data_IF_516773928382
#
_entry.id   IF_516773928382
#
_cell.length_a   1.000
_cell.length_b   1.000
_cell.length_c   1.000
_cell.angle_alpha   90.00
_cell.angle_beta   90.00
_cell.angle_gamma   90.00
#
_symmetry.space_group_name_H-M   'P 1'
#
loop_
_entity.id
_entity.type
_entity.pdbx_description
1 polymer ?
#
# COMPACT_ATOMS: atom_id res chain seq x y z
N UNK A 1 12.03 -23.83 -36.73
CA UNK A 1 11.09 -24.06 -35.71
C UNK A 1 11.50 -23.74 -34.20
N UNK A 2 12.14 -22.09 -34.78
CA UNK A 2 12.47 -21.02 -33.41
C UNK A 2 11.13 -20.72 -32.43
N UNK A 3 11.36 -21.45 -31.19
CA UNK A 3 10.35 -21.26 -30.17
C UNK A 3 10.45 -19.97 -29.65
N UNK A 4 9.54 -19.42 -29.23
CA UNK A 4 8.96 -17.76 -29.09
C UNK A 4 9.81 -16.93 -27.93
N UNK A 5 11.04 -18.04 -27.27
CA UNK A 5 11.06 -17.35 -26.34
C UNK A 5 12.96 -16.76 -25.82
N UNK A 6 13.53 -16.94 -27.24
CA UNK A 6 14.74 -16.47 -27.69
C UNK A 6 14.96 -15.32 -28.95
N UNK A 7 13.85 -13.95 -28.62
CA UNK A 7 14.18 -13.11 -29.32
C UNK A 7 15.01 -11.51 -29.27
N UNK A 8 15.61 -11.34 -29.67
CA UNK A 8 16.60 -10.25 -28.93
C UNK A 8 15.82 -8.93 -28.24
N UNK A 9 16.53 -8.39 -27.70
CA UNK A 9 16.43 -7.00 -27.01
C UNK A 9 16.79 -5.76 -27.32
N UNK A 10 16.05 -4.96 -27.83
CA UNK A 10 16.56 -3.85 -28.22
C UNK A 10 17.25 -2.93 -27.35
N UNK A 11 18.96 -2.67 -27.97
CA UNK A 11 19.56 -1.70 -26.43
C UNK A 11 19.55 -0.37 -26.20
N UNK A 12 18.05 0.18 -26.92
CA UNK A 12 18.13 1.05 -26.59
C UNK A 12 16.52 1.35 -26.26
N UNK A 13 15.91 0.68 -26.24
CA UNK A 13 14.75 0.78 -25.67
C UNK A 13 14.13 -0.57 -25.06
N UNK A 14 14.41 -1.77 -24.87
CA UNK A 14 14.37 -2.97 -24.08
C UNK A 14 13.38 -3.34 -24.58
N UNK A 15 12.95 -3.00 -25.37
CA UNK A 15 11.55 -3.33 -26.60
C UNK A 15 12.08 -4.93 -26.54
N UNK A 16 11.12 -6.20 -26.87
CA UNK A 16 11.46 -7.54 -27.68
C UNK A 16 11.17 -7.29 -28.82
N UNK A 17 11.78 -8.32 -29.81
CA UNK A 17 11.60 -8.21 -31.16
C UNK A 17 10.15 -8.92 -31.51
N UNK A 18 9.54 -8.60 -32.30
CA UNK A 18 8.15 -9.34 -32.66
C UNK A 18 9.02 -10.42 -33.27
N UNK A 19 10.03 -10.49 -34.37
CA UNK A 19 10.47 -11.79 -35.24
C UNK A 19 11.68 -11.50 -35.78
N UNK A 20 11.96 -12.17 -36.28
CA UNK A 20 13.68 -12.31 -37.22
C UNK A 20 13.35 -13.15 -38.49
N UNK A 21 13.60 -11.63 -39.67
CA UNK A 21 12.97 -12.67 -41.11
C UNK A 21 14.24 -14.23 -41.29
N UNK A 22 13.87 -14.66 -42.20
CA UNK A 22 14.52 -16.40 -41.98
C UNK A 22 15.45 -16.28 -43.05
N UNK A 23 15.26 -14.98 -44.07
CA UNK A 23 16.07 -14.97 -45.44
C UNK A 23 17.14 -13.97 -44.99
N UNK A 24 16.67 -12.77 -44.30
CA UNK A 24 17.49 -11.70 -44.35
C UNK A 24 18.39 -11.08 -42.80
N UNK A 25 17.74 -12.31 -41.87
CA UNK A 25 18.44 -12.02 -40.35
C UNK A 25 18.04 -10.83 -39.26
N UNK A 26 17.05 -9.98 -40.73
CA UNK A 26 16.44 -8.71 -40.34
C UNK A 26 15.57 -8.87 -39.31
N UNK A 27 15.64 -8.18 -37.95
CA UNK A 27 15.05 -7.90 -36.63
C UNK A 27 13.51 -7.18 -36.80
N UNK A 28 12.54 -7.96 -36.49
CA UNK A 28 11.39 -6.89 -36.50
C UNK A 28 10.82 -6.40 -35.41
N UNK A 29 11.64 -5.10 -34.97
CA UNK A 29 10.98 -4.08 -33.86
C UNK A 29 9.61 -3.68 -33.68
N UNK A 30 9.03 -3.64 -32.43
CA UNK A 30 7.47 -3.05 -32.04
C UNK A 30 7.51 -1.72 -32.67
N UNK A 31 6.80 -0.84 -33.57
CA UNK A 31 6.68 0.11 -33.84
C UNK A 31 6.13 1.22 -32.65
N UNK A 32 6.99 1.63 -31.49
CA UNK A 32 6.14 2.74 -30.66
C UNK A 32 5.57 3.62 -31.61
N UNK A 33 4.30 3.51 -31.01
CA UNK A 33 3.41 4.57 -31.47
C UNK A 33 3.41 6.41 -31.28
N UNK A 34 3.98 6.82 -32.45
CA UNK A 34 4.27 8.37 -32.72
C UNK A 34 3.37 8.79 -32.25
N UNK A 35 3.98 9.97 -31.01
CA UNK A 35 3.27 10.93 -30.75
C UNK A 35 4.47 11.88 -30.07
N UNK A 36 5.19 12.73 -30.94
CA UNK A 36 6.31 13.51 -30.35
C UNK A 36 6.57 13.49 -31.41
N UNK A 37 6.41 15.16 -32.49
CA UNK A 37 7.08 15.93 -33.58
C UNK A 37 9.22 15.18 -33.54
N UNK A 38 9.59 15.16 -34.87
CA UNK A 38 10.59 15.23 -34.87
C UNK A 38 11.43 15.90 -34.63
N UNK A 39 12.77 15.35 -34.12
CA UNK A 39 13.86 15.97 -34.57
C UNK A 39 14.74 15.31 -34.98
N UNK A 40 15.58 15.07 -36.38
CA UNK A 40 16.20 14.95 -37.14
C UNK A 40 18.17 15.18 -36.95
N UNK A 41 18.40 14.45 -35.77
CA UNK A 41 19.93 14.68 -34.96
C UNK A 41 21.07 13.41 -35.74
N UNK A 42 20.88 13.67 -37.34
CA UNK A 42 22.38 13.14 -37.68
C UNK A 42 23.55 14.29 -38.31
N UNK A 43 24.65 14.38 -37.71
CA UNK A 43 25.86 15.09 -37.42
C UNK A 43 26.97 14.62 -37.00
N UNK A 44 27.85 13.93 -37.65
CA UNK A 44 29.21 13.18 -37.28
C UNK A 44 30.14 14.57 -37.06
N UNK A 45 31.67 14.20 -35.98
CA UNK A 45 32.34 15.04 -35.73
C UNK A 45 33.18 15.41 -36.57
N UNK A 46 34.06 16.59 -36.31
CA UNK A 46 35.13 17.37 -37.27
C UNK A 46 36.29 18.17 -36.13
N UNK A 47 37.02 17.81 -35.70
CA UNK A 47 38.08 19.08 -35.21
C UNK A 47 38.11 19.64 -36.18
N UNK A 48 38.36 21.09 -35.63
CA UNK A 48 39.48 22.13 -36.14
C UNK A 48 39.68 23.32 -35.30
N UNK A 49 40.92 22.78 -34.86
CA UNK A 49 42.01 24.51 -34.73
C UNK A 49 41.17 25.94 -34.68
N UNK A 50 41.75 26.34 -33.24
CA UNK A 50 42.27 27.67 -33.24
C UNK A 50 42.16 29.26 -33.56
N UNK A 51 41.45 29.50 -33.24
CA UNK A 51 40.96 31.26 -33.36
C UNK A 51 40.76 32.06 -32.09
N UNK A 52 42.43 32.63 -31.64
CA UNK A 52 42.44 34.10 -31.16
C UNK A 52 41.37 35.10 -31.01
N UNK A 53 40.72 35.52 -29.78
CA UNK A 53 40.01 37.30 -29.52
C UNK A 53 39.58 37.40 -28.89
N UNK A 54 39.58 37.57 -27.78
CA UNK A 54 39.31 38.13 -26.56
C UNK A 54 38.37 39.59 -26.74
N UNK A 55 37.26 39.35 -26.67
CA UNK A 55 36.66 40.75 -25.82
C UNK A 55 35.25 40.19 -24.67
N UNK A 56 36.01 40.07 -23.08
CA UNK A 56 34.80 40.66 -22.15
C UNK A 56 34.19 41.88 -22.21
N UNK A 57 33.11 41.82 -23.29
CA UNK A 57 32.20 43.43 -23.11
C UNK A 57 31.66 43.23 -21.87
N UNK A 58 31.98 44.27 -21.39
CA UNK A 58 31.25 44.58 -20.17
C UNK A 58 29.59 44.67 -20.09
N UNK A 59 28.51 44.01 -19.70
CA UNK A 59 27.88 43.77 -19.60
C UNK A 59 26.91 44.91 -18.70
N UNK A 60 26.78 46.03 -19.73
CA UNK A 60 25.81 46.94 -19.87
C UNK A 60 24.59 46.56 -19.18
N UNK A 61 24.04 46.78 -18.18
CA UNK A 61 22.57 46.14 -18.23
C UNK A 61 21.48 46.41 -19.15
N UNK A 62 21.46 46.02 -20.03
CA UNK A 62 20.55 46.21 -20.81
C UNK A 62 18.66 47.08 -19.67
N UNK A 63 18.38 47.99 -19.78
CA UNK A 63 17.54 48.62 -19.24
C UNK A 63 16.21 48.38 -20.07
N UNK A 64 15.15 47.82 -20.16
CA UNK A 64 13.43 47.03 -20.64
C UNK A 64 13.50 48.64 -20.58
N UNK A 65 12.08 49.06 -21.44
CA UNK A 65 11.32 50.09 -21.11
C UNK A 65 10.23 48.81 -20.60
N UNK A 66 9.05 49.51 -20.02
CA UNK A 66 7.65 48.52 -20.06
C UNK A 66 7.19 48.67 -21.02
N UNK A 67 7.16 49.59 -22.17
CA UNK A 67 6.96 49.43 -23.24
C UNK A 67 7.52 48.20 -23.86
N UNK A 68 8.84 47.74 -23.63
CA UNK A 68 9.25 46.82 -24.50
C UNK A 68 8.99 45.58 -23.88
N UNK A 69 8.72 45.71 -22.75
CA UNK A 69 8.32 44.46 -21.75
C UNK A 69 6.79 43.99 -22.16
N UNK A 70 5.88 45.10 -22.30
CA UNK A 70 4.62 44.35 -22.74
C UNK A 70 4.27 44.42 -24.23
N UNK A 71 4.85 44.98 -24.91
CA UNK A 71 5.41 44.42 -26.34
C UNK A 71 5.68 42.48 -26.61
N UNK A 72 6.49 42.55 -25.73
CA UNK A 72 7.59 41.36 -25.67
C UNK A 72 6.38 40.22 -24.62
N UNK A 73 5.82 40.54 -23.98
CA UNK A 73 4.77 39.92 -23.46
C UNK A 73 3.46 39.49 -24.18
N UNK A 74 3.36 40.31 -24.98
CA UNK A 74 1.66 40.50 -26.43
C UNK A 74 2.31 39.47 -27.07
N UNK A 75 3.85 39.93 -27.58
CA UNK A 75 4.19 38.58 -28.64
C UNK A 75 4.51 37.07 -28.02
N UNK A 76 5.17 36.78 -26.52
CA UNK A 76 4.77 35.50 -26.21
C UNK A 76 3.07 35.11 -26.13
N UNK A 77 2.56 35.82 -25.55
CA UNK A 77 0.98 35.67 -25.40
C UNK A 77 0.11 35.04 -26.87
N UNK A 78 0.06 36.41 -28.11
CA UNK A 78 -0.04 35.75 -29.29
C UNK A 78 0.37 34.43 -29.53
N UNK A 79 1.80 34.17 -29.79
CA UNK A 79 2.65 32.76 -29.62
C UNK A 79 1.47 31.70 -29.07
N UNK A 80 1.24 31.58 -27.94
CA UNK A 80 0.55 30.73 -26.85
C UNK A 80 -0.11 30.82 -27.38
N UNK A 81 -1.42 31.65 -27.57
CA UNK A 81 -2.81 31.57 -28.29
C UNK A 81 -3.09 31.00 -29.83
N UNK A 82 -1.96 31.64 -30.56
CA UNK A 82 -1.65 30.62 -31.50
C UNK A 82 -1.23 29.17 -32.00
N UNK A 83 -0.63 28.40 -31.32
CA UNK A 83 -0.52 27.38 -30.55
C UNK A 83 -1.15 26.34 -30.11
N UNK A 84 -2.87 27.27 -28.97
CA UNK A 84 -3.84 26.07 -29.30
C UNK A 84 -5.10 27.22 -29.85
N UNK A 85 -4.64 27.18 -31.40
CA UNK A 85 -6.06 28.17 -32.01
C UNK A 85 -6.78 26.99 -32.31
N UNK A 86 -6.40 25.51 -32.56
CA UNK A 86 -7.09 24.48 -33.23
C UNK A 86 -7.09 23.71 -32.22
N UNK A 87 -6.99 23.70 -30.98
CA UNK A 87 -7.17 23.01 -29.85
C UNK A 87 -8.58 22.67 -29.57
N UNK A 88 -9.75 24.15 -29.79
CA UNK A 88 -10.96 24.07 -29.66
C UNK A 88 -11.90 23.18 -31.03
N UNK A 89 -11.17 23.31 -32.16
CA UNK A 89 -12.17 22.87 -33.28
C UNK A 89 -11.83 21.29 -33.41
N UNK A 90 -10.32 20.75 -32.76
CA UNK A 90 -9.79 19.78 -32.32
C UNK A 90 -10.42 18.74 -31.14
N UNK A 91 -11.04 19.90 -30.23
CA UNK A 91 -12.01 19.15 -28.93
C UNK A 91 -13.73 18.94 -29.48
N UNK A 92 -13.68 19.56 -30.26
CA UNK A 92 -15.45 19.75 -30.72
C UNK A 92 -15.37 18.72 -31.50
N UNK A 93 -14.13 17.88 -32.64
CA UNK A 93 -13.98 17.07 -33.21
C UNK A 93 -14.18 16.07 -32.92
N UNK A 94 -13.41 15.85 -31.72
CA UNK A 94 -13.63 14.84 -30.52
C UNK A 94 -14.27 14.45 -29.95
N UNK A 95 -15.09 15.72 -29.45
CA UNK A 95 -16.69 14.93 -28.71
C UNK A 95 -17.49 14.78 -29.40
N UNK A 96 -17.30 15.51 -30.94
CA UNK A 96 -18.26 14.80 -32.15
C UNK A 96 -18.35 13.62 -32.57
N UNK A 97 -16.94 12.94 -32.80
CA UNK A 97 -16.37 11.73 -33.13
C UNK A 97 -16.51 10.86 -31.90
N UNK A 98 -16.71 10.74 -30.47
CA UNK A 98 -17.20 10.24 -29.56
C UNK A 98 -18.39 9.94 -29.50
N UNK A 99 -19.29 11.58 -29.49
CA UNK A 99 -21.03 11.14 -29.92
C UNK A 99 -21.21 10.05 -31.21
N UNK A 100 -20.55 10.31 -31.98
CA UNK A 100 -20.83 9.60 -33.61
C UNK A 100 -20.11 7.82 -33.60
N UNK A 101 -19.16 7.73 -32.53
CA UNK A 101 -18.54 6.21 -32.22
C UNK A 101 -19.42 5.76 -31.49
N UNK A 102 -20.24 6.45 -30.29
CA UNK A 102 -21.47 5.99 -29.29
C UNK A 102 -22.78 5.91 -30.51
N UNK A 103 -23.05 6.34 -31.15
CA UNK A 103 -24.00 6.43 -32.13
C UNK A 103 -24.23 5.35 -32.92
N UNK A 104 -22.84 5.01 -34.03
CA UNK A 104 -22.61 4.09 -34.51
C UNK A 104 -22.37 2.75 -33.80
N UNK A 105 -22.33 2.75 -32.02
CA UNK A 105 -22.04 1.27 -31.80
C UNK A 105 -23.56 0.90 -31.92
N UNK A 106 -23.82 -0.40 -32.76
CA UNK A 106 -24.84 -1.46 -32.58
C UNK A 106 -25.41 -1.51 -31.12
N UNK A 107 -26.56 -1.67 -31.04
CA UNK A 107 -27.59 -1.49 -29.32
C UNK A 107 -27.06 -2.85 -28.95
N UNK A 108 -26.55 -3.63 -29.44
CA UNK A 108 -25.53 -5.21 -28.71
C UNK A 108 -24.31 -4.54 -28.56
N UNK A 109 -23.23 -3.55 -29.11
CA UNK A 109 -22.03 -3.39 -28.69
C UNK A 109 -22.47 -2.12 -27.13
N UNK A 110 -23.29 -1.38 -27.48
CA UNK A 110 -23.85 -0.48 -26.14
C UNK A 110 -23.97 -1.40 -25.20
N UNK A 111 -25.26 -2.03 -24.93
CA UNK A 111 -25.41 -3.06 -24.17
C UNK A 111 -24.24 -3.88 -23.23
N UNK A 112 -23.10 -4.78 -24.59
CA UNK A 112 -21.92 -5.25 -24.23
C UNK A 112 -21.14 -3.73 -23.56
N UNK A 113 -20.55 -3.14 -23.66
CA UNK A 113 -20.11 -2.11 -22.89
C UNK A 113 -20.71 -1.39 -21.45
N UNK A 114 -21.88 -1.44 -21.53
CA UNK A 114 -22.74 -1.21 -20.30
C UNK A 114 -22.54 -2.09 -19.24
N UNK A 115 -22.63 -3.31 -19.58
CA UNK A 115 -23.03 -4.49 -18.83
C UNK A 115 -21.15 -5.15 -18.48
N UNK A 116 -20.43 -4.51 -19.44
CA UNK A 116 -19.16 -4.66 -19.03
C UNK A 116 -18.46 -3.47 -17.87
N UNK A 117 -19.02 -2.60 -18.19
CA UNK A 117 -18.61 -1.29 -17.38
C UNK A 117 -19.53 -1.72 -15.76
N UNK A 118 -20.44 -2.27 -15.77
CA UNK A 118 -21.38 -2.50 -14.78
C UNK A 118 -20.02 -3.40 -14.15
N UNK A 119 -20.22 -4.59 -14.73
CA UNK A 119 -19.30 -5.47 -14.31
C UNK A 119 -17.99 -5.27 -13.58
N UNK A 120 -17.18 -4.39 -14.20
CA UNK A 120 -16.15 -4.01 -13.44
C UNK A 120 -16.13 -2.90 -12.38
N UNK A 121 -17.55 -2.18 -11.91
CA UNK A 121 -17.94 -1.42 -11.21
C UNK A 121 -18.45 -2.14 -9.85
N UNK A 122 -18.85 -3.61 -9.90
CA UNK A 122 -19.01 -4.38 -9.09
C UNK A 122 -18.30 -5.11 -8.18
N UNK A 123 -17.04 -5.88 -9.56
CA UNK A 123 -15.84 -6.52 -9.03
C UNK A 123 -14.65 -5.15 -8.46
N UNK A 124 -14.87 -4.12 -8.43
CA UNK A 124 -14.31 -2.81 -8.00
C UNK A 124 -14.85 -3.19 -6.78
N UNK A 125 -15.96 -2.82 -6.25
CA UNK A 125 -17.05 -2.96 -5.34
C UNK A 125 -16.35 -4.02 -4.27
N UNK A 126 -16.71 -4.92 -5.10
CA UNK A 126 -16.32 -6.30 -3.88
C UNK A 126 -14.43 -6.06 -3.16
N UNK A 127 -13.57 -5.87 -4.44
CA UNK A 127 -12.39 -5.91 -4.16
C UNK A 127 -12.29 -4.65 -3.09
N UNK A 128 -12.79 -3.51 -3.18
CA UNK A 128 -12.86 -2.40 -2.21
C UNK A 128 -13.28 -2.96 -1.07
N UNK A 129 -14.36 -3.83 -0.87
CA UNK A 129 -15.24 -4.45 0.55
C UNK A 129 -13.75 -5.05 1.51
N UNK A 130 -13.34 -5.92 0.75
CA UNK A 130 -11.97 -6.79 1.05
C UNK A 130 -11.43 -5.99 1.80
N UNK A 131 -10.53 -5.00 1.03
CA UNK A 131 -9.49 -4.08 1.06
C UNK A 131 -9.61 -3.08 2.25
N UNK A 132 -11.34 -2.95 3.03
CA UNK A 132 -11.53 -2.22 4.01
C UNK A 132 -11.50 -3.74 4.95
N UNK A 133 -11.82 -4.21 5.10
CA UNK A 133 -11.47 -5.99 5.67
C UNK A 133 -9.73 -5.93 6.42
N UNK A 134 -8.97 -5.66 5.21
CA UNK A 134 -7.65 -6.22 5.52
C UNK A 134 -7.19 -4.55 6.16
N UNK A 135 -7.71 -3.52 6.02
CA UNK A 135 -7.36 -2.25 6.67
C UNK A 135 -7.86 -2.55 8.25
N UNK A 136 -9.02 -3.05 8.77
CA UNK A 136 -9.75 -3.65 9.38
C UNK A 136 -8.72 -3.91 10.46
N UNK A 137 -7.91 -5.34 9.93
CA UNK A 137 -7.29 -6.29 10.34
C UNK A 137 -6.15 -5.58 11.18
N UNK A 138 -5.69 -4.39 9.82
CA UNK A 138 -4.58 -3.84 10.02
C UNK A 138 -3.95 -3.14 11.16
N UNK A 139 -5.43 -2.49 11.45
CA UNK A 139 -5.55 -1.06 11.95
C UNK A 139 -5.91 -1.78 14.03
N UNK A 140 -6.45 -2.94 13.60
CA UNK A 140 -6.35 -4.07 14.79
C UNK A 140 -5.30 -4.40 15.33
N UNK A 141 -4.10 -5.02 14.47
CA UNK A 141 -3.09 -5.75 15.27
C UNK A 141 -2.30 -4.87 16.07
N UNK A 142 -2.23 -5.36 17.53
CA UNK A 142 -1.56 -5.05 18.53
C UNK A 142 -2.72 -4.40 19.85
N UNK A 143 -3.88 -4.01 18.96
CA UNK A 143 -5.07 -3.66 20.07
C UNK A 143 -5.68 -4.33 20.33
N UNK A 144 -6.23 -5.56 19.13
CA UNK A 144 -6.91 -6.65 19.99
C UNK A 144 -5.95 -7.97 20.10
N UNK A 145 -6.67 -8.67 21.05
CA UNK A 145 -6.13 -9.77 21.18
C UNK A 145 -6.14 -10.92 20.03
N UNK A 146 -7.40 -10.57 18.94
CA UNK A 146 -7.48 -11.76 17.84
C UNK A 146 -7.38 -10.28 16.72
N UNK A 147 -6.82 -9.75 16.25
CA UNK A 147 -7.46 -9.10 14.89
C UNK A 147 -8.55 -9.57 14.14
N UNK A 148 -8.84 -10.97 13.20
CA UNK A 148 -10.05 -11.40 12.91
C UNK A 148 -11.37 -11.59 13.52
N UNK A 149 -11.31 -11.57 14.86
CA UNK A 149 -12.26 -11.12 16.12
C UNK A 149 -12.73 -9.61 15.47
N UNK A 150 -11.86 -8.80 15.21
CA UNK A 150 -12.44 -6.99 14.82
C UNK A 150 -12.85 -7.27 13.91
N UNK A 151 -12.53 -8.27 12.59
CA UNK A 151 -12.94 -8.19 10.96
C UNK A 151 -14.33 -8.78 10.89
N UNK A 152 -14.35 -9.64 11.72
CA UNK A 152 -15.46 -10.63 11.69
C UNK A 152 -17.15 -9.80 12.42
N UNK A 153 -16.58 -8.98 13.45
CA UNK A 153 -17.55 -7.74 13.96
C UNK A 153 -17.93 -6.45 12.87
N UNK A 154 -17.03 -6.48 12.39
CA UNK A 154 -17.02 -5.42 11.38
C UNK A 154 -17.42 -5.46 10.01
N UNK A 155 -17.27 -6.95 9.67
CA UNK A 155 -17.74 -6.92 8.29
C UNK A 155 -18.86 -6.54 7.67
N UNK A 156 -20.02 -6.57 8.77
CA UNK A 156 -21.60 -6.67 8.07
C UNK A 156 -21.59 -4.87 7.92
N UNK A 157 -20.66 -3.86 8.49
CA UNK A 157 -20.47 -2.63 8.40
C UNK A 157 -19.35 -1.64 7.22
N UNK A 158 -18.92 -2.63 6.51
CA UNK A 158 -18.11 -2.35 5.57
C UNK A 158 -18.13 -1.13 4.77
N UNK A 159 -19.28 -0.81 4.70
CA UNK A 159 -20.14 0.40 3.88
C UNK A 159 -20.00 1.44 4.36
N UNK A 160 -20.21 1.40 5.49
CA UNK A 160 -19.85 2.86 6.83
C UNK A 160 -18.78 3.35 6.77
N UNK A 161 -17.50 2.47 6.50
CA UNK A 161 -16.13 2.69 6.24
C UNK A 161 -15.33 3.03 4.86
N UNK A 162 -17.02 3.34 3.72
CA UNK A 162 -16.35 3.56 2.37
C UNK A 162 -17.15 5.25 2.55
N UNK A 163 -16.59 6.26 1.56
CA UNK A 163 -16.77 7.55 1.65
C UNK A 163 -17.29 7.54 -0.07
N UNK A 164 -18.48 8.63 -0.41
CA UNK A 164 -19.14 8.61 -1.39
C UNK A 164 -17.99 8.54 -3.04
N UNK A 165 -17.17 9.01 -2.84
CA UNK A 165 -16.40 8.90 -4.22
C UNK A 165 -15.40 7.47 -4.23
N UNK A 166 -16.18 6.10 -2.75
CA UNK A 166 -15.30 5.06 -2.64
C UNK A 166 -14.01 4.97 -2.12
N UNK A 167 -13.77 5.81 -1.29
CA UNK A 167 -11.94 5.67 -0.66
C UNK A 167 -12.70 5.53 0.83
N UNK A 168 -11.37 4.66 1.69
CA UNK A 168 -11.40 4.17 2.82
C UNK A 168 -11.33 4.94 3.84
N UNK A 169 -12.55 4.96 4.77
CA UNK A 169 -12.51 6.13 5.85
C UNK A 169 -11.83 5.55 7.25
N UNK A 170 -10.45 5.87 7.30
CA UNK A 170 -9.74 5.32 8.16
C UNK A 170 -9.83 5.35 9.27
N UNK A 171 -10.51 6.74 9.56
CA UNK A 171 -10.64 7.62 10.71
C UNK A 171 -12.30 6.82 11.38
N UNK A 172 -12.98 6.51 10.73
CA UNK A 172 -14.36 5.79 10.91
C UNK A 172 -13.75 4.12 11.28
N UNK A 173 -12.95 3.62 10.81
CA UNK A 173 -12.68 2.09 10.83
C UNK A 173 -11.88 2.29 12.26
N UNK A 174 -11.15 3.36 12.59
CA UNK A 174 -10.83 3.79 13.98
C UNK A 174 -11.39 3.70 15.40
N UNK A 175 -12.54 4.88 14.95
CA UNK A 175 -13.93 4.92 16.05
C UNK A 175 -14.76 3.80 15.98
N UNK A 176 -14.38 2.66 14.79
CA UNK A 176 -15.20 1.46 14.95
C UNK A 176 -14.89 0.81 16.30
N UNK A 177 -13.14 0.60 16.11
CA UNK A 177 -12.43 -0.51 16.62
C UNK A 177 -12.29 0.24 18.10
N UNK A 178 -12.27 1.56 18.46
CA UNK A 178 -12.62 2.10 19.59
C UNK A 178 -13.53 1.70 20.85
N UNK A 179 -14.88 1.93 19.74
CA UNK A 179 -16.26 1.71 20.27
C UNK A 179 -16.05 0.26 20.56
N UNK A 180 -15.45 -0.59 19.94
CA UNK A 180 -15.91 -2.20 19.99
C UNK A 180 -14.97 -2.34 21.48
N UNK A 181 -13.58 -2.12 21.33
CA UNK A 181 -13.13 -2.25 22.40
C UNK A 181 -13.37 -1.65 23.94
N UNK A 182 -14.62 -0.39 23.57
CA UNK A 182 -15.30 -0.22 25.11
C UNK A 182 -16.19 -0.98 25.20
N UNK A 183 -17.27 -1.88 23.96
CA UNK A 183 -18.01 -2.24 24.57
C UNK A 183 -17.82 -3.69 25.11
N UNK A 184 -16.62 -4.29 24.12
CA UNK A 184 -16.02 -5.85 24.68
C UNK A 184 -14.68 -5.16 24.83
N UNK A 185 -14.53 -4.97 25.99
CA UNK A 185 -12.79 -4.65 26.67
C UNK A 185 -11.93 -6.33 27.35
N UNK A 186 -12.99 -7.56 27.08
CA UNK A 186 -11.79 -8.53 26.92
C UNK A 186 -11.79 -8.82 25.33
N UNK A 187 -11.83 -8.05 24.16
CA UNK A 187 -11.41 -8.18 23.02
C UNK A 187 -9.76 -7.39 22.53
N UNK A 188 -9.65 -6.71 23.98
CA UNK A 188 -8.53 -5.73 23.74
C UNK A 188 -6.93 -6.60 24.33
N UNK A 189 -5.79 -6.28 23.46
CA UNK A 189 -3.89 -7.12 23.35
C UNK A 189 -3.93 -6.90 25.17
N UNK A 190 -3.85 -8.11 25.33
CA UNK A 190 -4.18 -8.08 26.94
C UNK A 190 -4.59 -7.80 28.43
N UNK A 191 -5.99 -8.15 27.60
CA UNK A 191 -7.31 -8.00 28.65
C UNK A 191 -6.83 -9.33 28.87
N UNK A 192 -6.77 -10.32 29.02
CA UNK A 192 -6.86 -11.53 29.94
C UNK A 192 -6.62 -10.55 31.14
N UNK A 193 -7.53 -10.75 31.70
CA UNK A 193 -7.58 -10.22 33.27
C UNK A 193 -5.65 -10.30 33.76
N UNK A 194 -5.05 -9.61 34.05
CA UNK A 194 -3.87 -9.52 34.36
C UNK A 194 -4.59 -10.50 36.12
N UNK A 195 -3.78 -11.36 36.31
CA UNK A 195 -3.75 -11.87 37.10
C UNK A 195 -3.36 -11.06 38.55
N UNK A 196 -4.56 -10.50 39.39
CA UNK A 196 -5.01 -9.87 40.48
C UNK A 196 -5.04 -11.00 41.55
N UNK A 197 -4.39 -12.14 41.26
CA UNK A 197 -3.97 -13.13 42.30
C UNK A 197 -2.47 -12.23 42.85
N UNK A 198 -2.50 -12.10 44.34
CA UNK A 198 -1.35 -11.20 44.60
C UNK A 198 -0.29 -12.03 44.43
N UNK A 199 1.19 -11.51 44.14
CA UNK A 199 2.05 -11.77 43.59
C UNK A 199 3.03 -13.08 44.98
N UNK A 200 1.87 -14.24 45.36
CA UNK A 200 2.44 -15.42 45.78
C UNK A 200 2.86 -16.53 44.69
N UNK A 201 3.95 -15.81 43.78
CA UNK A 201 4.64 -16.59 43.10
C UNK A 201 5.80 -16.94 44.07
N UNK A 202 5.22 -17.92 44.93
CA UNK A 202 5.78 -18.50 46.11
C UNK A 202 7.53 -18.95 45.07
N UNK A 203 9.00 -18.51 46.12
CA UNK A 203 10.11 -18.62 45.70
C UNK A 203 10.17 -19.95 45.00
N UNK A 204 10.79 -19.71 43.64
CA UNK A 204 10.55 -21.15 42.88
C UNK A 204 12.24 -20.99 42.86
N UNK A 205 12.80 -21.39 44.25
CA UNK A 205 14.38 -21.67 44.74
C UNK A 205 14.33 -22.73 45.39
N UNK A 206 15.00 -23.67 45.39
CA UNK A 206 15.08 -25.17 45.98
C UNK A 206 15.43 -25.07 47.58
N UNK A 207 14.15 -24.75 48.13
CA UNK A 207 14.16 -25.45 49.43
C UNK A 207 13.30 -26.79 49.35
N UNK A 208 14.06 -27.95 49.43
CA UNK A 208 13.58 -29.54 50.17
C UNK A 208 12.24 -28.88 51.01
N UNK A 209 10.99 -29.81 50.77
CA UNK A 209 9.85 -29.36 51.62
C UNK A 209 10.26 -29.88 52.94
N UNK A 210 10.02 -28.76 53.94
CA UNK A 210 10.63 -29.42 55.84
C UNK A 210 10.17 -30.22 55.68
N UNK A 211 11.12 -31.65 56.17
CA UNK A 211 10.96 -33.04 56.79
C UNK A 211 9.80 -32.81 57.56
N UNK A 212 9.50 -33.98 57.73
CA UNK A 212 8.13 -34.75 58.66
C UNK A 212 8.63 -33.97 60.17
N UNK A 213 9.94 -34.00 60.47
CA UNK A 213 10.41 -33.33 61.86
C UNK A 213 10.06 -32.37 61.95
N UNK A 214 10.68 -31.35 61.09
CA UNK A 214 10.86 -29.39 61.25
C UNK A 214 9.13 -29.45 61.05
N UNK A 215 7.93 -30.14 60.44
CA UNK A 215 6.73 -29.73 60.32
C UNK A 215 6.32 -30.16 61.80
N UNK A 216 6.68 -30.92 62.11
CA UNK A 216 6.35 -31.63 63.53
C UNK A 216 7.00 -30.54 64.93
N UNK A 217 8.02 -30.13 64.22
CA UNK A 217 8.58 -29.08 65.20
C UNK A 217 7.46 -27.56 65.25
N UNK A 218 7.25 -27.18 64.14
CA UNK A 218 6.69 -26.48 64.02
C UNK A 218 5.11 -26.08 64.51
N UNK A 219 4.24 -27.41 63.99
CA UNK A 219 2.78 -27.94 64.78
C UNK A 219 3.19 -27.56 66.18
N UNK A 220 3.96 -28.43 67.01
CA UNK A 220 4.67 -28.09 68.83
C UNK A 220 4.69 -26.37 68.84
N UNK A 221 5.69 -25.96 68.32
CA UNK A 221 5.76 -24.42 68.54
C UNK A 221 4.48 -23.48 68.25
N UNK A 222 3.42 -24.18 67.20
CA UNK A 222 2.18 -23.11 67.24
C UNK A 222 1.15 -24.04 67.76
N UNK A 223 1.21 -24.87 68.64
CA UNK A 223 0.58 -25.49 69.98
C UNK A 223 -0.64 -26.28 69.59
N UNK A 224 -0.61 -26.76 67.93
CA UNK A 224 -1.28 -27.41 67.14
C UNK A 224 -1.26 -29.21 67.30
N UNK A 225 -1.49 -29.29 68.70
CA UNK A 225 -0.85 -30.50 69.45
C UNK A 225 -2.01 -31.99 68.08
N UNK A 226 -2.90 -31.68 67.62
CA UNK A 226 -3.55 -32.40 67.00
C UNK A 226 -2.79 -33.06 65.14
N UNK A 227 -2.26 -32.02 64.91
CA UNK A 227 -1.57 -31.88 63.58
C UNK A 227 0.19 -32.94 64.05
N UNK A 228 0.50 -31.66 65.09
CA UNK A 228 2.21 -32.91 65.38
C UNK A 228 1.80 -34.28 66.01
N UNK A 229 0.64 -34.89 66.10
CA UNK A 229 0.40 -36.24 66.41
C UNK A 229 0.17 -37.12 65.10
N UNK A 230 -0.96 -36.29 64.40
CA UNK A 230 -0.73 -37.41 63.22
C UNK A 230 0.75 -37.15 62.39
N UNK A 231 1.76 -35.98 62.24
CA UNK A 231 2.27 -35.87 61.52
C UNK A 231 3.62 -37.02 62.57
N UNK A 232 3.97 -37.05 63.74
CA UNK A 232 4.44 -38.48 64.63
C UNK A 232 3.56 -39.91 64.20
N UNK A 233 2.46 -39.77 63.56
CA UNK A 233 2.27 -41.07 63.70
C UNK A 233 2.60 -41.42 62.16
N UNK A 234 2.97 -40.33 61.38
CA UNK A 234 3.20 -40.82 59.78
C UNK A 234 4.46 -40.86 59.81
N UNK A 235 5.59 -40.35 60.63
CA UNK A 235 6.70 -40.72 60.64
C UNK A 235 7.27 -41.69 61.16
N UNK A 236 6.56 -42.48 62.30
CA UNK A 236 7.12 -43.80 62.85
C UNK A 236 6.05 -44.58 61.69
N UNK A 237 5.41 -44.66 61.44
CA UNK A 237 4.89 -45.45 59.72
C UNK A 237 5.61 -45.58 58.54
N UNK A 238 7.22 -44.85 58.63
CA UNK A 238 7.75 -44.65 57.60
C UNK A 238 8.82 -46.02 57.41
N UNK A 239 9.01 -46.35 56.95
CA UNK A 239 10.08 -47.77 56.78
C UNK A 239 11.35 -46.91 56.94
N UNK A 240 12.48 -46.87 57.92
CA UNK A 240 13.78 -46.28 58.00
C UNK A 240 13.90 -47.62 56.59
N UNK A 241 14.95 -46.36 55.96
CA UNK A 241 15.61 -46.98 54.79
C UNK A 241 17.34 -47.17 55.33
#
# INVERSE_FOLDING_TARGET
>A
MNTPFDLPIHPRTGLRAIDVLPRSGRIVWPILGGSGEGDGGTGDGGQGQGGDGGQTGEGEGKTFTQADLDRVVAERLARERAKYADYKDLKDKASKFDELQTAQQSETEKAVAKARDEAKAEALAEVRRDRVLDKIEVLAAGKFADPEDARLRLMARVDEFLGDDGQIDAKAIEGALTKLLTDKPHLAAGGGRRFEGGGDGGPRGGKQAPSLEEQIREAEAKGDWKTARQLKTQLMLQPSK
#
